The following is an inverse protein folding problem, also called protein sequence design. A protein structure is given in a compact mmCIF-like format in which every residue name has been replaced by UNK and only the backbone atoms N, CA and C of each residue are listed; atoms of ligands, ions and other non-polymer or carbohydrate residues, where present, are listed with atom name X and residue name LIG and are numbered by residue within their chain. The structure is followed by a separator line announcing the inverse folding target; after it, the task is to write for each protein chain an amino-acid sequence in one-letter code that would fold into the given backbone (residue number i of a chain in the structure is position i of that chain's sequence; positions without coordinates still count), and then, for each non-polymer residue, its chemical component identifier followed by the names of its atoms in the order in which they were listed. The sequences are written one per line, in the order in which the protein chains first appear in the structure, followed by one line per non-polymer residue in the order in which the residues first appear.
data_IF_509564480433
#
_entry.id   IF_509564480433
#
_cell.length_a   1.000
_cell.length_b   1.000
_cell.length_c   1.000
_cell.angle_alpha   90.00
_cell.angle_beta   90.00
_cell.angle_gamma   90.00
#
_symmetry.space_group_name_H-M   'P 1'
#
loop_
_entity.id
_entity.type
_entity.pdbx_description
1 polymer ?
#
# COMPACT_ATOMS: atom_id res chain seq x y z
N UNK A 1 23.63 -51.99 1.16
CA UNK A 1 24.19 -50.92 0.14
C UNK A 1 23.25 -49.92 -0.26
N UNK A 2 22.07 -50.60 -0.79
CA UNK A 2 20.89 -50.07 -1.29
C UNK A 2 19.55 -49.28 -0.05
N UNK A 3 20.25 -49.61 1.10
CA UNK A 3 19.59 -48.90 2.49
C UNK A 3 20.01 -46.90 2.57
N UNK A 4 21.04 -46.95 2.39
CA UNK A 4 22.29 -45.43 3.15
C UNK A 4 21.72 -44.65 1.88
N UNK A 5 21.33 -45.26 0.17
CA UNK A 5 20.96 -44.46 -0.68
C UNK A 5 19.46 -43.74 -0.78
N UNK A 6 18.68 -44.97 0.02
CA UNK A 6 16.60 -44.75 -0.22
C UNK A 6 16.91 -43.26 1.22
N UNK A 7 18.07 -43.60 2.18
CA UNK A 7 17.60 -42.97 3.89
C UNK A 7 18.00 -41.51 2.82
N UNK A 8 19.32 -41.42 2.26
CA UNK A 8 19.46 -40.09 1.82
C UNK A 8 18.85 -38.79 0.86
N UNK A 9 17.87 -39.53 -0.07
CA UNK A 9 16.90 -39.59 -1.16
C UNK A 9 15.83 -38.77 -0.09
N UNK A 10 15.26 -39.39 1.20
CA UNK A 10 13.65 -39.42 1.63
C UNK A 10 14.43 -37.99 2.92
N UNK A 11 15.40 -37.86 3.06
CA UNK A 11 15.84 -36.61 3.47
C UNK A 11 15.63 -35.50 2.47
N UNK A 12 16.47 -35.45 1.35
CA UNK A 12 16.27 -34.65 0.76
C UNK A 12 14.72 -34.32 -0.02
N UNK A 13 13.75 -35.25 0.11
CA UNK A 13 12.41 -34.96 0.17
C UNK A 13 11.77 -34.15 0.95
N UNK A 14 12.17 -34.67 2.28
CA UNK A 14 11.28 -34.29 3.48
C UNK A 14 11.89 -32.85 3.71
N UNK A 15 12.97 -31.89 3.50
CA UNK A 15 13.55 -30.89 3.26
C UNK A 15 12.68 -29.59 2.45
N UNK A 16 12.58 -30.53 1.13
CA UNK A 16 12.02 -29.92 -0.26
C UNK A 16 10.71 -29.47 0.11
N UNK A 17 9.71 -30.16 0.99
CA UNK A 17 8.49 -30.39 1.61
C UNK A 17 8.18 -29.18 2.48
N UNK A 18 9.09 -29.03 3.21
CA UNK A 18 9.51 -28.30 4.55
C UNK A 18 9.83 -27.06 3.95
N UNK A 19 10.79 -26.59 3.17
CA UNK A 19 10.73 -25.74 2.27
C UNK A 19 9.96 -25.22 1.30
N UNK A 20 8.67 -25.78 0.91
CA UNK A 20 7.92 -25.32 0.15
C UNK A 20 6.32 -24.64 1.32
N UNK A 21 6.32 -25.70 2.29
CA UNK A 21 5.41 -25.09 3.52
C UNK A 21 5.62 -24.18 3.58
N UNK A 22 7.27 -23.58 4.28
CA UNK A 22 7.27 -22.72 4.78
C UNK A 22 7.34 -21.30 3.81
N UNK A 23 7.39 -21.34 2.83
CA UNK A 23 7.22 -20.59 1.66
C UNK A 23 5.99 -19.96 1.17
N UNK A 24 4.53 -21.18 1.28
CA UNK A 24 3.34 -20.87 1.49
C UNK A 24 2.78 -20.68 3.24
N UNK A 25 3.32 -20.56 4.17
CA UNK A 25 3.07 -20.48 5.28
C UNK A 25 3.23 -18.41 5.16
N UNK A 26 4.78 -18.43 5.42
CA UNK A 26 4.62 -17.19 5.63
C UNK A 26 3.49 -15.98 5.23
N UNK A 27 3.61 -16.08 3.85
CA UNK A 27 2.56 -15.17 2.89
C UNK A 27 1.31 -15.15 3.69
N UNK A 28 0.97 -16.37 3.85
CA UNK A 28 -0.56 -16.37 4.21
C UNK A 28 -0.71 -15.64 5.90
N UNK A 29 0.75 -16.37 6.83
CA UNK A 29 0.48 -15.28 8.19
C UNK A 29 0.84 -13.85 7.69
N UNK A 30 1.23 -13.46 7.32
CA UNK A 30 1.65 -11.94 6.41
C UNK A 30 0.52 -11.18 6.32
N UNK A 31 -0.23 -12.06 5.63
CA UNK A 31 -1.89 -11.38 5.47
C UNK A 31 -3.07 -11.37 6.34
N UNK A 32 -2.89 -12.61 7.07
CA UNK A 32 -3.66 -12.38 8.30
C UNK A 32 -3.32 -11.53 9.35
N UNK A 33 -2.08 -10.58 9.29
CA UNK A 33 -1.50 -10.27 9.88
C UNK A 33 -1.60 -8.24 9.80
N UNK A 34 -2.73 -8.43 8.31
CA UNK A 34 -2.68 -6.56 7.46
C UNK A 34 -1.02 -6.33 7.31
N UNK A 35 -0.23 -7.43 7.42
CA UNK A 35 1.27 -6.50 6.75
C UNK A 35 1.54 -5.40 5.84
N UNK A 36 1.72 -4.47 6.13
CA UNK A 36 1.80 -3.44 4.77
C UNK A 36 2.64 -3.75 3.73
N UNK A 37 2.53 -3.29 2.52
CA UNK A 37 2.42 -3.50 1.01
C UNK A 37 4.57 -2.75 1.20
N UNK A 38 4.96 -3.61 -0.08
CA UNK A 38 6.88 -3.22 0.16
C UNK A 38 6.72 -1.99 0.52
N UNK A 39 7.95 -1.10 0.78
CA UNK A 39 8.22 0.41 0.24
C UNK A 39 8.46 1.07 -0.38
N UNK A 40 8.69 0.48 -1.72
CA UNK A 40 8.40 0.68 -2.88
C UNK A 40 7.10 1.22 -3.51
N UNK A 41 5.93 0.17 -3.28
CA UNK A 41 5.09 -0.03 -3.67
C UNK A 41 4.10 1.44 -2.93
N UNK A 42 4.29 1.33 -1.49
CA UNK A 42 3.91 2.70 -0.75
C UNK A 42 4.58 3.65 -1.30
N UNK A 43 5.59 3.90 -1.46
CA UNK A 43 6.58 5.30 -2.63
C UNK A 43 5.82 5.44 -3.83
N UNK A 44 5.95 4.44 -4.30
CA UNK A 44 4.35 4.54 -5.74
C UNK A 44 3.23 5.62 -5.59
N UNK A 45 2.70 4.97 -4.37
CA UNK A 45 1.32 5.40 -4.15
C UNK A 45 1.33 6.88 -3.71
N UNK A 46 2.47 7.60 -2.66
CA UNK A 46 2.52 8.55 -2.28
C UNK A 46 2.57 9.20 -3.72
N UNK A 47 4.08 9.04 -4.28
CA UNK A 47 3.91 9.79 -5.39
C UNK A 47 2.92 9.96 -6.60
N UNK A 48 2.27 9.47 -6.77
CA UNK A 48 0.83 9.26 -7.67
C UNK A 48 0.07 9.83 -7.13
N UNK A 49 -0.45 9.85 -5.69
CA UNK A 49 -1.50 11.13 -4.67
C UNK A 49 -0.70 12.67 -5.12
N UNK A 50 0.51 12.52 -4.93
CA UNK A 50 1.21 13.93 -4.98
C UNK A 50 1.45 15.06 -6.14
N UNK A 51 1.16 13.97 -7.20
CA UNK A 51 0.76 13.93 -8.50
C UNK A 51 -0.51 14.94 -8.74
N UNK A 52 -1.30 15.02 -8.12
CA UNK A 52 -2.58 15.43 -8.44
C UNK A 52 -2.56 17.17 -7.54
N UNK A 53 -3.42 18.01 -8.90
CA UNK A 53 -3.16 19.66 -8.19
C UNK A 53 -4.16 19.59 -6.84
N UNK A 54 -3.79 20.78 -6.22
CA UNK A 54 -4.33 20.91 -5.04
C UNK A 54 -4.30 19.71 -3.82
N UNK A 55 -3.58 18.63 -4.15
CA UNK A 55 -3.15 17.97 -2.55
C UNK A 55 -1.89 17.60 -2.34
N UNK A 56 -2.29 17.73 -0.95
CA UNK A 56 -0.97 17.78 0.05
C UNK A 56 -0.69 17.04 1.27
N UNK A 57 0.48 16.91 1.57
CA UNK A 57 0.56 15.73 2.71
C UNK A 57 -0.04 15.01 2.41
N UNK A 58 0.16 13.79 2.20
CA UNK A 58 -0.51 12.49 2.28
C UNK A 58 -0.31 11.62 3.08
N UNK A 59 -0.77 11.30 3.94
CA UNK A 59 -0.69 10.80 6.04
C UNK A 59 -1.24 9.78 6.04
N UNK A 60 -1.00 8.69 7.07
CA UNK A 60 -1.38 8.06 7.56
C UNK A 60 -1.90 6.84 6.59
N UNK A 61 -0.99 6.58 5.51
CA UNK A 61 -1.22 5.76 4.44
C UNK A 61 -1.02 3.96 5.43
N UNK A 62 -2.15 3.47 4.98
CA UNK A 62 -2.50 2.16 5.13
C UNK A 62 -2.67 1.33 4.07
N UNK A 63 -2.02 0.18 3.97
CA UNK A 63 -2.07 -0.92 2.63
C UNK A 63 -1.68 -2.12 3.54
N UNK A 64 -2.71 -3.30 2.66
CA UNK A 64 -2.48 -4.18 2.97
C UNK A 64 -2.66 -5.01 1.61
N UNK A 65 -2.15 -6.06 1.51
CA UNK A 65 -3.21 -7.62 0.64
C UNK A 65 -4.31 -8.04 1.25
N UNK A 66 -5.27 -8.13 0.32
CA UNK A 66 -6.47 -8.92 0.19
C UNK A 66 -6.65 -10.49 -0.91
N UNK A 67 -6.12 -11.30 -0.59
CA UNK A 67 -6.06 -12.15 -2.05
C UNK A 67 -4.75 -11.65 -3.02
N UNK A 68 -6.06 -11.62 -4.38
CA UNK A 68 -5.16 -10.85 -5.27
C UNK A 68 -5.47 -9.57 -5.37
N UNK A 69 -5.67 -8.83 -4.61
CA UNK A 69 -5.80 -7.31 -5.02
C UNK A 69 -5.37 -6.36 -3.70
N UNK A 70 -5.25 -5.00 -3.60
CA UNK A 70 -4.75 -4.38 -2.53
C UNK A 70 -5.56 -3.86 -2.18
N UNK A 71 -5.63 -3.19 -0.71
CA UNK A 71 -6.69 -2.25 -0.28
C UNK A 71 -5.38 -0.93 0.49
N UNK A 72 -5.69 0.08 -0.20
CA UNK A 72 -4.72 1.21 0.26
C UNK A 72 -6.00 2.37 0.73
N UNK A 73 -5.77 2.68 2.01
CA UNK A 73 -6.62 3.81 2.64
C UNK A 73 -5.43 4.91 3.11
N UNK A 74 -5.89 6.01 3.03
CA UNK A 74 -4.81 7.53 2.81
C UNK A 74 -5.69 8.69 3.43
N UNK A 75 -4.78 9.59 4.10
CA UNK A 75 -5.74 10.90 4.08
C UNK A 75 -4.83 12.07 3.69
N UNK A 76 -5.19 12.69 2.80
CA UNK A 76 -4.92 13.77 1.95
C UNK A 76 -5.81 15.23 2.52
N UNK A 77 -4.71 16.27 2.31
CA UNK A 77 -4.63 17.52 2.89
C UNK A 77 -5.18 18.33 1.87
N UNK A 78 -6.23 19.08 1.19
CA UNK A 78 -6.62 19.80 0.68
C UNK A 78 -6.86 21.04 0.80
N UNK A 79 -7.21 22.34 0.11
CA UNK A 79 -7.61 24.01 0.43
C UNK A 79 -9.19 23.33 1.07
N UNK A 80 -9.13 23.94 2.70
CA UNK A 80 -10.54 24.06 2.77
C UNK A 80 -11.63 25.10 2.77
N UNK A 81 -11.35 25.53 1.24
CA UNK A 81 -12.13 26.59 1.02
C UNK A 81 -12.82 26.23 -0.67
N UNK A 82 -12.58 24.80 -1.33
CA UNK A 82 -13.09 24.44 -1.93
C UNK A 82 -14.34 24.08 -1.91
N UNK A 83 -14.81 23.58 -2.61
CA UNK A 83 -16.23 23.24 -2.84
C UNK A 83 -16.33 21.69 -2.35
N UNK A 84 -17.30 21.07 -1.55
CA UNK A 84 -17.35 19.28 -1.49
C UNK A 84 -17.59 18.94 -2.92
N UNK A 85 -17.46 18.64 -3.68
CA UNK A 85 -17.89 18.54 -5.04
C UNK A 85 -16.62 18.20 -5.58
N UNK A 86 -15.62 19.08 -5.69
CA UNK A 86 -14.25 19.43 -6.47
C UNK A 86 -13.58 18.32 -5.59
N UNK A 87 -13.66 18.64 -4.16
CA UNK A 87 -12.83 17.77 -3.07
C UNK A 87 -13.10 15.94 -3.74
N UNK A 88 -14.51 16.01 -3.53
CA UNK A 88 -14.97 14.86 -4.55
C UNK A 88 -14.20 13.95 -5.78
N UNK A 89 -14.34 15.03 -6.64
CA UNK A 89 -13.97 15.26 -8.02
C UNK A 89 -12.41 14.59 -8.28
N UNK A 90 -11.41 15.57 -7.08
CA UNK A 90 -10.21 15.32 -7.20
C UNK A 90 -9.78 13.64 -6.58
N UNK A 91 -10.31 13.08 -5.14
CA UNK A 91 -10.74 11.98 -4.70
C UNK A 91 -10.96 10.71 -5.56
N UNK A 92 -12.48 11.23 -6.22
CA UNK A 92 -12.24 9.68 -7.79
C UNK A 92 -11.23 9.86 -8.40
N UNK A 93 -10.40 10.84 -8.63
CA UNK A 93 -9.28 10.91 -9.88
C UNK A 93 -8.31 10.18 -9.08
N UNK A 94 -7.72 10.51 -7.75
CA UNK A 94 -6.77 10.03 -7.12
C UNK A 94 -7.49 8.19 -7.46
N UNK A 95 -8.32 7.78 -6.77
CA UNK A 95 -8.78 6.88 -6.59
C UNK A 95 -9.03 5.74 -7.53
N UNK A 96 -9.54 6.56 -9.12
CA UNK A 96 -8.97 5.80 -10.53
C UNK A 96 -7.57 5.60 -10.84
N UNK A 97 -6.90 6.65 -10.62
CA UNK A 97 -5.84 6.55 -10.86
C UNK A 97 -4.60 5.22 -10.36
N UNK A 98 -5.13 5.01 -8.68
CA UNK A 98 -4.74 3.51 -8.01
C UNK A 98 -4.92 2.70 -8.41
N UNK A 99 -6.62 2.48 -9.03
CA UNK A 99 -7.38 1.52 -9.75
C UNK A 99 -6.40 1.06 -11.09
N UNK A 100 -6.02 2.28 -12.01
CA UNK A 100 -5.35 1.55 -12.92
C UNK A 100 -3.83 1.49 -12.88
N UNK A 101 -3.26 1.57 -11.83
CA UNK A 101 -1.95 0.61 -11.36
C UNK A 101 -1.71 -0.43 -10.77
N UNK A 102 -2.50 -0.67 -9.81
CA UNK A 102 -2.61 -1.55 -8.93
C UNK A 102 -4.05 -2.80 -9.13
N UNK A 103 -4.60 -2.17 -10.13
CA UNK A 103 -6.08 -3.41 -10.82
C UNK A 103 -6.87 -2.97 -10.22
N UNK A 104 -8.07 -3.05 -10.95
CA UNK A 104 -9.39 -2.79 -11.44
C UNK A 104 -10.27 -3.07 -9.32
N UNK A 105 -9.63 -4.09 -8.80
CA UNK A 105 -10.44 -4.73 -7.65
C UNK A 105 -9.22 -3.80 -6.76
N UNK A 106 -8.74 -3.37 -6.45
CA UNK A 106 -7.86 -2.74 -5.47
C UNK A 106 -9.07 -1.81 -5.20
N UNK A 107 -9.08 -1.98 -3.80
CA UNK A 107 -9.95 -1.04 -2.78
C UNK A 107 -9.05 0.16 -2.41
N UNK A 108 -9.64 1.85 -2.39
CA UNK A 108 -8.91 2.84 -2.08
C UNK A 108 -9.76 3.35 -1.26
N UNK A 109 -9.23 3.40 -0.05
CA UNK A 109 -10.48 4.74 0.55
C UNK A 109 -9.40 6.04 0.76
N UNK A 110 -10.11 7.06 0.55
CA UNK A 110 -9.21 8.43 0.45
C UNK A 110 -9.84 9.20 1.72
N UNK A 111 -9.52 9.42 2.77
CA UNK A 111 -10.11 10.67 3.54
C UNK A 111 -9.45 11.93 3.42
N UNK A 112 -10.28 13.24 2.70
CA UNK A 112 -10.06 13.93 2.74
C UNK A 112 -10.25 14.85 3.91
N UNK A 113 -8.87 15.71 4.41
CA UNK A 113 -8.75 16.92 5.35
C UNK A 113 -8.55 18.22 5.11
N UNK A 114 -8.93 19.49 5.71
CA UNK A 114 -8.21 20.63 5.26
C UNK A 114 -7.15 20.61 5.82
N UNK A 115 -5.89 21.98 4.70
CA UNK A 115 -4.77 22.13 5.13
C UNK A 115 -5.18 22.27 6.80
N UNK A 116 -4.35 22.32 7.82
CA UNK A 116 -3.99 23.07 9.26
C UNK A 116 -3.55 24.13 8.55
N UNK A 117 -3.72 25.32 9.50
CA UNK A 117 -3.20 26.54 9.56
C UNK A 117 -1.65 26.90 10.16
N UNK A 118 -1.47 25.61 10.73
CA UNK A 118 0.13 25.48 11.31
C UNK A 118 1.19 25.07 10.04
N UNK A 119 0.98 24.18 9.38
CA UNK A 119 1.29 23.78 8.10
C UNK A 119 1.69 25.01 7.21
N UNK A 120 0.91 25.97 7.17
CA UNK A 120 1.22 26.90 6.27
C UNK A 120 2.57 27.65 6.49
N UNK A 121 2.81 27.98 8.18
CA UNK A 121 3.92 28.16 8.18
C UNK A 121 5.26 27.64 8.68
N UNK A 122 4.82 26.45 8.28
CA UNK A 122 6.08 25.74 8.05
C UNK A 122 6.78 25.95 6.67
N UNK A 123 5.98 25.93 5.48
CA UNK A 123 6.44 26.25 3.87
C UNK A 123 6.67 27.61 3.70
N UNK A 124 6.77 28.49 4.35
CA UNK A 124 6.56 29.81 4.45
C UNK A 124 8.35 30.45 5.02
N UNK A 125 8.82 29.11 5.77
CA UNK A 125 10.39 29.03 6.22
C UNK A 125 11.56 28.32 5.37
N UNK A 126 10.78 27.52 4.83
CA UNK A 126 11.25 26.86 3.38
C UNK A 126 12.04 27.88 2.36
N UNK A 127 10.88 28.73 2.13
CA UNK A 127 10.73 29.65 0.94
C UNK A 127 12.06 31.24 1.05
N UNK A 128 12.45 31.03 1.92
CA UNK A 128 13.37 32.03 2.51
C UNK A 128 14.96 31.67 2.73
#
# INVERSE_FOLDING_TARGET
EISACLVGSEMCIRDSIMKVAIQLLVPCVDELLEKSLPADVEDKIQETILSFPGVSSPHHLRTRRIGNYYAIEVHVRMDGKISLEEAHYTATAIEDKLKELFGKNTHVGIHLEPIKKDDERNDNRIAR
#
